data_IF_007461599010
#
_entry.id   IF_007461599010
#
_cell.length_a   1.000
_cell.length_b   1.000
_cell.length_c   1.000
_cell.angle_alpha   90.00
_cell.angle_beta   90.00
_cell.angle_gamma   90.00
#
_symmetry.space_group_name_H-M   'P 1'
#
loop_
_entity.id
_entity.type
_entity.pdbx_description
1 polymer ?
#
# COMPACT_ATOMS: atom_id res chain seq x y z
N UNK A 1 -12.99 -0.21 -19.54
CA UNK A 1 -12.35 0.82 -18.93
C UNK A 1 -13.61 0.45 -17.73
N UNK A 2 -12.29 0.32 -16.22
CA UNK A 2 -12.84 -0.65 -15.63
C UNK A 2 -14.16 0.55 -14.92
N UNK A 3 -15.53 0.42 -14.66
CA UNK A 3 -16.23 0.84 -14.06
C UNK A 3 -16.12 0.87 -12.68
N UNK A 4 -16.06 2.02 -12.42
CA UNK A 4 -15.09 2.36 -11.06
C UNK A 4 -16.41 3.00 -10.00
N UNK A 5 -17.75 3.85 -10.61
CA UNK A 5 -18.57 4.16 -9.95
C UNK A 5 -19.05 4.10 -8.74
N UNK A 6 -18.58 2.81 -7.86
CA UNK A 6 -18.95 2.47 -7.08
C UNK A 6 -17.68 2.03 -6.01
N UNK A 7 -16.18 2.53 -6.04
CA UNK A 7 -15.11 2.49 -5.60
C UNK A 7 -14.86 3.60 -4.61
N UNK A 8 -14.74 3.17 -3.56
CA UNK A 8 -14.18 4.13 -2.77
C UNK A 8 -12.26 4.15 -2.70
N UNK A 9 -11.63 5.45 -2.33
CA UNK A 9 -10.14 5.26 -2.06
C UNK A 9 -10.26 5.91 -0.65
N UNK A 10 -9.68 5.33 -0.12
CA UNK A 10 -9.60 5.85 1.44
C UNK A 10 -7.81 5.38 1.57
N UNK A 11 -7.61 6.61 2.32
CA UNK A 11 -6.56 7.10 2.62
C UNK A 11 -5.91 8.21 3.40
N UNK A 12 -4.87 8.33 4.21
CA UNK A 12 -4.72 9.01 5.05
C UNK A 12 -4.59 10.58 4.85
N UNK A 13 -4.58 11.23 6.13
CA UNK A 13 -4.53 13.13 5.75
C UNK A 13 -3.20 13.27 5.38
N UNK A 14 -2.35 12.90 4.80
CA UNK A 14 -1.22 13.21 4.61
C UNK A 14 -1.08 14.33 3.29
N UNK A 15 -0.06 15.10 3.18
CA UNK A 15 -0.57 16.11 2.06
C UNK A 15 -0.39 15.62 0.58
N UNK A 16 -0.40 14.50 -0.10
CA UNK A 16 0.12 14.00 -1.07
C UNK A 16 -1.38 13.57 -1.46
N UNK A 17 -2.49 12.79 -0.17
CA UNK A 17 -3.59 12.86 -0.56
C UNK A 17 -4.16 13.84 -0.55
N UNK A 18 -4.33 14.71 0.44
CA UNK A 18 -5.47 16.11 0.22
C UNK A 18 -5.05 16.76 -0.88
N UNK A 19 -4.28 17.00 -1.87
CA UNK A 19 -4.10 17.51 -3.12
C UNK A 19 -5.33 17.81 -3.74
N UNK A 20 -5.78 18.83 -4.19
CA UNK A 20 -6.51 18.86 -5.28
C UNK A 20 -6.19 18.22 -6.65
N UNK A 21 -5.15 18.23 -6.94
CA UNK A 21 -4.77 16.78 -8.19
C UNK A 21 -5.42 15.76 -8.37
N UNK A 22 -5.38 15.27 -6.71
CA UNK A 22 -5.44 13.96 -6.89
C UNK A 22 -7.55 13.54 -6.45
N UNK A 23 -7.77 14.49 -5.80
CA UNK A 23 -9.24 15.12 -5.66
C UNK A 23 -10.00 15.19 -7.03
N UNK A 24 -9.30 15.89 -7.89
CA UNK A 24 -9.97 15.81 -9.69
C UNK A 24 -9.96 14.30 -10.14
N UNK A 25 -8.90 13.68 -9.90
CA UNK A 25 -8.44 12.53 -10.86
C UNK A 25 -9.42 11.44 -10.17
N UNK A 26 -9.74 11.19 -9.24
CA UNK A 26 -10.67 10.58 -8.41
C UNK A 26 -12.23 10.63 -8.82
N UNK A 27 -12.96 11.93 -8.90
CA UNK A 27 -13.92 12.20 -9.61
C UNK A 27 -14.14 12.17 -11.09
N UNK A 28 -12.82 12.30 -11.72
CA UNK A 28 -12.64 12.04 -13.25
C UNK A 28 -12.68 10.71 -13.43
N UNK A 29 -12.95 9.61 -12.25
CA UNK A 29 -12.56 7.76 -12.78
C UNK A 29 -13.90 7.98 -11.66
N UNK A 30 -15.02 8.93 -11.79
CA UNK A 30 -15.96 8.78 -10.53
C UNK A 30 -15.90 7.41 -9.10
N UNK A 31 -14.33 7.77 -8.38
CA UNK A 31 -14.32 7.44 -7.34
C UNK A 31 -14.55 8.43 -5.96
N UNK A 32 -14.84 8.09 -5.09
CA UNK A 32 -15.58 8.33 -3.63
C UNK A 32 -14.26 8.45 -3.07
N UNK A 33 -13.24 9.51 -2.34
CA UNK A 33 -12.71 10.22 -1.50
C UNK A 33 -13.19 9.86 -0.35
N UNK A 34 -12.01 8.84 0.95
CA UNK A 34 -12.99 9.00 1.96
C UNK A 34 -11.24 8.82 2.96
N UNK A 35 -10.97 9.65 4.06
CA UNK A 35 -10.00 9.95 4.73
C UNK A 35 -10.01 9.33 6.08
N UNK A 36 -8.82 9.02 6.71
CA UNK A 36 -9.11 8.74 8.21
C UNK A 36 -9.20 9.97 8.96
N UNK A 37 -9.58 9.47 10.12
CA UNK A 37 -10.01 10.85 10.83
C UNK A 37 -8.59 11.47 11.94
N UNK A 38 -8.70 12.70 12.56
CA UNK A 38 -7.42 13.03 12.63
C UNK A 38 -7.63 12.09 14.36
N UNK A 39 -6.11 11.73 14.52
CA UNK A 39 -6.15 11.44 15.71
C UNK A 39 -6.33 9.71 16.23
N UNK A 40 -6.90 9.17 14.81
CA UNK A 40 -7.61 8.16 14.83
C UNK A 40 -6.75 6.75 14.07
N UNK A 41 -5.66 6.23 14.73
CA UNK A 41 -4.33 5.46 14.19
C UNK A 41 -5.08 3.93 13.16
N UNK A 42 -6.46 3.65 14.03
CA UNK A 42 -6.92 2.00 13.46
C UNK A 42 -7.14 2.62 12.20
N UNK A 43 -7.73 3.57 11.68
CA UNK A 43 -7.87 3.90 10.04
C UNK A 43 -6.82 3.38 9.12
N UNK A 44 -5.58 3.74 9.19
CA UNK A 44 -4.49 3.47 8.70
C UNK A 44 -3.95 2.54 9.13
N UNK A 45 -4.11 1.68 10.14
CA UNK A 45 -3.12 0.68 11.05
C UNK A 45 -3.12 -0.23 9.90
N UNK A 46 -4.00 -0.91 9.31
CA UNK A 46 -3.56 -2.24 7.92
C UNK A 46 -2.94 -1.70 6.95
N UNK A 47 -2.24 -0.16 6.55
CA UNK A 47 -1.42 -0.06 5.71
C UNK A 47 -0.28 -0.11 5.86
N UNK A 48 0.04 0.89 7.70
CA UNK A 48 1.30 0.64 8.57
C UNK A 48 1.52 -0.48 8.79
N UNK A 49 0.87 -1.28 9.17
CA UNK A 49 1.28 -2.70 9.47
C UNK A 49 1.63 -3.74 8.08
N UNK A 50 1.19 -3.48 7.13
CA UNK A 50 1.84 -3.89 5.85
C UNK A 50 3.12 -3.50 5.54
N UNK A 51 3.27 -2.41 5.39
CA UNK A 51 4.60 -1.18 5.61
C UNK A 51 5.72 -1.80 6.34
N UNK A 52 4.87 -2.43 7.85
CA UNK A 52 6.36 -2.75 8.36
C UNK A 52 6.29 -4.24 8.33
N UNK A 53 5.88 -4.68 8.04
CA UNK A 53 6.12 -6.11 7.63
C UNK A 53 7.41 -5.95 6.10
N UNK A 54 6.68 -5.04 4.92
CA UNK A 54 7.39 -4.97 4.13
C UNK A 54 8.74 -4.34 4.44
N UNK A 55 9.27 -3.94 5.16
CA UNK A 55 10.48 -2.93 5.88
C UNK A 55 11.25 -4.42 6.30
N UNK A 56 10.48 -4.79 7.37
CA UNK A 56 11.36 -5.96 8.30
C UNK A 56 11.54 -6.66 7.37
N UNK A 57 11.12 -7.13 5.97
CA UNK A 57 11.48 -8.46 5.27
C UNK A 57 12.98 -7.85 4.38
N UNK A 58 12.35 -6.38 4.14
CA UNK A 58 13.21 -6.19 2.84
C UNK A 58 14.50 -4.97 3.10
N UNK A 59 14.17 -4.53 4.45
CA UNK A 59 15.17 -3.79 4.82
C UNK A 59 16.53 -4.08 4.89
N UNK A 60 17.92 -4.04 4.30
CA UNK A 60 19.24 -4.79 5.21
C UNK A 60 19.76 -4.00 6.38
N UNK A 61 20.17 -4.38 7.17
CA UNK A 61 21.03 -3.48 8.57
C UNK A 61 21.75 -2.51 7.67
N UNK A 62 22.45 -2.37 6.90
CA UNK A 62 22.60 -0.92 6.64
C UNK A 62 21.38 0.08 6.36
N UNK A 63 20.32 -0.02 6.73
CA UNK A 63 19.23 0.36 6.50
C UNK A 63 18.74 0.86 5.01
N UNK A 64 18.93 0.92 4.06
CA UNK A 64 18.51 0.87 2.66
C UNK A 64 19.33 -0.02 1.70
N UNK A 65 18.30 0.42 0.70
CA UNK A 65 18.99 -0.47 -1.01
C UNK A 65 19.54 0.46 -1.18
N UNK A 66 20.76 -0.42 -1.83
CA UNK A 66 21.46 0.64 -2.46
C UNK A 66 21.01 1.27 -3.91
N UNK A 67 20.32 0.95 -4.90
CA UNK A 67 19.99 1.02 -6.27
C UNK A 67 18.31 1.22 -5.67
N UNK A 68 17.50 1.80 -6.86
CA UNK A 68 16.02 1.35 -7.50
C UNK A 68 16.04 0.03 -7.73
N UNK A 69 16.64 -0.32 -8.81
CA UNK A 69 16.90 -1.52 -9.34
C UNK A 69 16.71 -2.91 -8.12
N UNK A 70 17.03 -3.16 -7.51
CA UNK A 70 17.62 -3.46 -6.09
C UNK A 70 16.29 -3.92 -5.45
N UNK A 71 15.72 -2.70 -4.82
CA UNK A 71 14.58 -2.86 -4.13
C UNK A 71 13.05 -3.47 -5.34
N UNK A 72 13.27 -2.85 -6.51
CA UNK A 72 12.17 -3.57 -7.35
C UNK A 72 12.41 -5.23 -7.26
N UNK A 73 13.73 -5.81 -7.10
CA UNK A 73 13.39 -7.55 -7.34
C UNK A 73 13.49 -7.61 -6.24
N UNK A 74 13.59 -6.90 -5.04
CA UNK A 74 13.32 -7.61 -3.45
C UNK A 74 11.79 -6.93 -3.71
N UNK A 75 11.09 -6.40 -3.77
CA UNK A 75 9.95 -6.12 -3.68
C UNK A 75 9.15 -7.51 -4.79
N UNK A 76 9.16 -7.63 -5.62
CA UNK A 76 9.06 -8.69 -6.45
C UNK A 76 9.21 -10.11 -6.26
N UNK A 77 10.30 -10.04 -5.49
CA UNK A 77 10.76 -11.68 -4.83
C UNK A 77 9.62 -11.82 -3.76
N UNK A 78 9.07 -10.82 -2.59
CA UNK A 78 8.25 -11.36 -1.57
C UNK A 78 7.32 -11.36 -2.27
N UNK A 79 6.62 -10.66 -3.34
CA UNK A 79 5.30 -10.76 -3.51
C UNK A 79 5.13 -12.86 -4.20
N UNK A 80 6.02 -13.33 -4.26
CA UNK A 80 5.98 -14.87 -5.10
C UNK A 80 6.27 -15.69 -3.89
N UNK A 81 7.19 -15.00 -2.92
CA UNK A 81 7.26 -16.17 -1.66
C UNK A 81 6.17 -15.90 -0.62
N UNK A 82 5.34 -15.35 -0.58
CA UNK A 82 4.09 -14.93 0.10
C UNK A 82 3.13 -15.84 -0.64
N UNK A 83 3.15 -15.52 -1.96
CA UNK A 83 1.75 -16.66 -2.76
C UNK A 83 2.15 -17.95 -2.32
N UNK A 84 3.04 -18.66 -2.04
CA UNK A 84 3.92 -19.94 -1.80
C UNK A 84 3.30 -20.84 -0.51
N UNK A 85 3.59 -20.06 0.22
CA UNK A 85 3.20 -20.36 1.91
C UNK A 85 1.69 -20.91 2.20
N UNK A 86 0.96 -20.53 1.33
CA UNK A 86 -0.56 -21.30 1.03
C UNK A 86 -0.93 -22.73 0.54
N UNK A 87 0.19 -23.08 0.56
CA UNK A 87 -0.40 -24.86 0.35
C UNK A 87 0.59 -25.39 1.08
N UNK A 88 -0.12 -25.73 2.23
CA UNK A 88 0.52 -26.73 3.56
C UNK A 88 -0.49 -27.60 4.27
N UNK A 89 0.22 -28.71 3.65
CA UNK A 89 -0.10 -29.96 4.82
C UNK A 89 -1.51 -30.74 4.61
N UNK A 90 -1.67 -31.87 3.68
CA UNK A 90 -2.37 -32.85 3.99
C UNK A 90 -1.72 -34.28 3.41
N UNK A 91 -0.41 -34.74 4.87
CA UNK A 91 -0.81 -36.19 4.66
C UNK A 91 0.30 -36.57 5.92
#
# INVERSE_FOLDING_TARGET
MLDTKSTRFHADRSTQYTSHKLRNQLERWGMDQSMSDKGNCYDNACCESFFCSLKRELMPDSGYLETRRKALVAIFNISRASTTQGASTHQ
#
